data_IF_271304516426
#
_entry.id   IF_271304516426
#
_cell.length_a   1.000
_cell.length_b   1.000
_cell.length_c   1.000
_cell.angle_alpha   90.00
_cell.angle_beta   90.00
_cell.angle_gamma   90.00
#
_symmetry.space_group_name_H-M   'P 1'
#
loop_
_entity.id
_entity.type
_entity.pdbx_description
1 polymer ?
#
# COMPACT_ATOMS: atom_id res chain seq x y z
N UNK A 1 27.42 47.16 -31.89
CA UNK A 1 28.18 45.92 -32.32
C UNK A 1 27.22 44.51 -32.16
N UNK A 2 27.25 44.21 -33.77
CA UNK A 2 26.46 43.07 -33.72
C UNK A 2 26.74 41.84 -34.05
N UNK A 3 27.02 40.76 -32.79
CA UNK A 3 27.36 39.19 -33.17
C UNK A 3 26.98 38.68 -34.31
N UNK A 4 27.54 38.24 -34.93
CA UNK A 4 27.37 37.52 -36.71
C UNK A 4 27.79 36.59 -36.38
N UNK A 5 26.58 35.66 -35.80
CA UNK A 5 27.13 33.74 -35.43
C UNK A 5 27.40 32.95 -37.34
N UNK A 6 28.72 32.58 -37.35
CA UNK A 6 28.47 32.49 -38.24
C UNK A 6 27.84 31.27 -39.11
N UNK A 7 27.38 31.04 -39.98
CA UNK A 7 25.92 30.10 -40.62
C UNK A 7 27.00 28.82 -40.24
N UNK A 8 28.17 28.76 -40.46
CA UNK A 8 29.09 27.45 -40.26
C UNK A 8 28.98 26.86 -38.81
N UNK A 9 28.75 27.81 -37.91
CA UNK A 9 28.41 27.32 -36.63
C UNK A 9 27.82 26.95 -36.16
N UNK A 10 26.25 27.34 -36.71
CA UNK A 10 24.85 27.25 -36.73
C UNK A 10 24.57 25.85 -37.33
N UNK A 11 25.19 25.79 -38.12
CA UNK A 11 25.24 24.06 -38.89
C UNK A 11 25.51 22.65 -38.29
N UNK A 12 27.16 23.38 -37.80
CA UNK A 12 27.77 22.58 -36.50
C UNK A 12 27.05 22.69 -35.10
N UNK A 13 26.22 23.03 -34.42
CA UNK A 13 25.36 22.91 -33.82
C UNK A 13 24.21 22.33 -33.87
N UNK A 14 23.40 22.40 -35.25
CA UNK A 14 22.62 21.64 -35.51
C UNK A 14 23.00 19.91 -35.42
N UNK A 15 24.41 19.77 -36.52
CA UNK A 15 24.38 18.62 -36.43
C UNK A 15 25.31 17.79 -35.16
N UNK A 16 25.50 18.69 -34.17
CA UNK A 16 25.68 18.68 -32.74
C UNK A 16 24.73 17.61 -32.31
N UNK A 17 23.11 18.35 -32.37
CA UNK A 17 22.32 18.01 -32.04
C UNK A 17 21.53 16.69 -32.36
N UNK A 18 21.52 16.31 -33.59
CA UNK A 18 21.31 15.15 -34.57
C UNK A 18 22.28 14.01 -34.17
N UNK A 19 23.65 14.29 -33.57
CA UNK A 19 24.69 13.46 -33.37
C UNK A 19 24.08 12.90 -31.82
N UNK A 20 23.85 13.91 -30.88
CA UNK A 20 23.27 13.96 -29.79
C UNK A 20 22.55 12.26 -28.70
N UNK A 21 22.84 11.41 -28.66
CA UNK A 21 22.07 10.13 -28.78
C UNK A 21 20.98 10.45 -27.78
N UNK A 22 19.49 10.66 -28.06
CA UNK A 22 18.28 10.70 -27.20
C UNK A 22 18.54 9.37 -26.42
N UNK A 23 19.50 10.05 -25.16
CA UNK A 23 18.75 9.01 -23.66
C UNK A 23 17.13 8.40 -23.61
N UNK A 24 16.63 7.78 -24.54
CA UNK A 24 15.88 6.64 -23.93
C UNK A 24 16.44 6.41 -22.50
N UNK A 25 15.57 6.57 -21.70
CA UNK A 25 16.22 5.72 -20.62
C UNK A 25 15.05 4.65 -20.64
N UNK A 26 15.08 4.02 -21.08
CA UNK A 26 14.54 2.25 -21.11
C UNK A 26 14.55 2.18 -19.22
N UNK A 27 13.01 2.10 -18.83
CA UNK A 27 13.35 2.15 -17.62
C UNK A 27 13.70 1.01 -17.04
N UNK A 28 14.61 0.76 -15.66
CA UNK A 28 15.37 -0.09 -15.47
C UNK A 28 15.23 -1.64 -15.41
N UNK A 29 15.60 -2.14 -16.87
CA UNK A 29 15.21 -3.92 -16.82
C UNK A 29 14.59 -4.61 -15.30
N UNK A 30 13.20 -4.84 -14.66
CA UNK A 30 13.06 -5.20 -13.95
C UNK A 30 13.79 -6.33 -13.26
N UNK A 31 14.76 -6.17 -12.49
CA UNK A 31 15.93 -7.34 -11.98
C UNK A 31 14.85 -8.19 -11.93
N UNK A 32 15.15 -9.40 -11.80
CA UNK A 32 14.24 -10.54 -11.37
C UNK A 32 13.86 -10.78 -10.00
N UNK A 33 13.31 -10.71 -9.57
CA UNK A 33 12.87 -11.17 -8.28
C UNK A 33 13.13 -12.53 -7.92
N UNK A 34 13.91 -12.86 -7.17
CA UNK A 34 14.71 -14.27 -6.57
C UNK A 34 13.89 -14.49 -5.55
N UNK A 35 12.91 -16.16 -6.01
CA UNK A 35 12.21 -16.72 -4.22
C UNK A 35 13.61 -17.07 -3.78
N UNK A 36 13.45 -17.24 -2.36
CA UNK A 36 14.84 -17.55 -1.43
C UNK A 36 14.03 -19.11 -1.04
N UNK A 37 13.23 -19.27 -1.23
CA UNK A 37 12.57 -20.71 -1.08
C UNK A 37 11.32 -20.36 0.88
N UNK A 38 11.29 -19.76 0.71
CA UNK A 38 10.50 -19.07 1.82
C UNK A 38 8.79 -19.59 1.78
N UNK A 39 8.54 -20.01 2.50
CA UNK A 39 6.85 -20.17 2.43
C UNK A 39 6.08 -19.08 1.89
N UNK A 40 5.10 -19.63 0.64
CA UNK A 40 4.30 -17.84 0.55
C UNK A 40 3.04 -18.55 0.79
N UNK A 41 2.12 -17.56 0.62
CA UNK A 41 1.19 -17.42 0.56
C UNK A 41 0.18 -18.19 -0.60
N UNK A 42 -0.67 -19.32 -0.37
CA UNK A 42 -0.99 -20.04 -2.07
C UNK A 42 -3.05 -20.07 -1.82
N UNK A 43 -3.39 -20.09 -2.86
CA UNK A 43 -4.49 -20.71 -3.36
C UNK A 43 -5.44 -19.34 -2.60
N UNK A 44 -6.97 -19.38 -1.69
CA UNK A 44 -7.26 -17.83 -1.53
C UNK A 44 -7.13 -16.96 -0.12
N UNK A 45 -6.95 -15.58 -0.41
CA UNK A 45 -7.12 -14.88 1.13
C UNK A 45 -7.87 -14.56 1.95
N UNK A 46 -8.57 -15.19 2.66
CA UNK A 46 -9.93 -14.73 2.76
C UNK A 46 -9.47 -13.68 4.49
N UNK A 47 -10.03 -12.67 4.09
CA UNK A 47 -9.80 -11.66 5.19
C UNK A 47 -10.97 -11.38 6.29
N UNK A 48 -10.82 -11.08 7.06
CA UNK A 48 -11.78 -10.89 8.40
C UNK A 48 -11.19 -9.58 8.56
N UNK A 49 -12.55 -8.22 8.37
CA UNK A 49 -11.48 -6.68 8.98
C UNK A 49 -12.67 -6.61 11.03
N UNK A 50 -11.50 -6.11 11.58
CA UNK A 50 -12.27 -5.70 12.66
C UNK A 50 -12.15 -3.88 12.87
N UNK A 51 -12.60 -3.15 12.92
CA UNK A 51 -13.12 -2.15 12.96
C UNK A 51 -13.32 -1.41 14.70
N UNK A 52 -12.05 -0.95 15.20
CA UNK A 52 -12.05 -0.88 16.42
C UNK A 52 -11.71 0.80 16.63
N UNK A 53 -13.21 1.19 17.01
CA UNK A 53 -13.73 2.66 17.39
C UNK A 53 -13.97 3.03 16.41
N UNK A 54 -15.06 4.48 16.49
CA UNK A 54 -15.10 4.64 15.13
C UNK A 54 -14.42 5.52 14.25
N UNK A 55 -14.57 4.68 12.96
CA UNK A 55 -13.61 5.35 11.82
C UNK A 55 -14.73 5.53 10.99
N UNK A 56 -14.62 7.38 10.47
CA UNK A 56 -15.11 7.25 9.14
C UNK A 56 -15.97 6.60 8.31
N UNK A 57 -16.70 6.84 8.02
CA UNK A 57 -17.41 6.21 6.18
C UNK A 57 -16.48 6.39 5.47
N UNK A 58 -15.79 7.39 4.76
CA UNK A 58 -14.82 7.95 3.58
C UNK A 58 -13.35 6.59 4.15
N UNK A 59 -12.93 6.61 4.94
CA UNK A 59 -11.77 5.85 5.47
C UNK A 59 -11.95 4.59 5.16
N UNK A 60 -13.11 4.24 5.96
CA UNK A 60 -13.47 2.62 5.68
C UNK A 60 -13.82 2.25 3.66
N UNK A 61 -14.53 3.01 3.52
CA UNK A 61 -14.94 2.84 1.95
C UNK A 61 -13.33 2.60 0.81
N UNK A 62 -12.53 3.62 0.94
CA UNK A 62 -11.35 3.43 0.85
C UNK A 62 -10.31 2.44 1.00
N UNK A 63 -10.43 2.20 2.11
CA UNK A 63 -10.27 0.99 3.12
C UNK A 63 -10.31 -0.52 1.98
N UNK A 64 -11.86 -0.34 2.17
CA UNK A 64 -12.28 -1.50 1.36
C UNK A 64 -11.83 -1.49 -0.15
N UNK A 65 -11.92 -0.45 -1.02
CA UNK A 65 -11.88 -0.15 -2.29
C UNK A 65 -9.80 -0.36 -2.62
N UNK A 66 -9.33 0.03 -1.55
CA UNK A 66 -7.57 -0.42 -1.56
C UNK A 66 -7.80 -2.38 -1.49
N UNK A 67 -8.39 -2.99 -0.50
CA UNK A 67 -8.52 -4.37 -0.80
C UNK A 67 -9.16 -5.09 -2.00
N UNK A 68 -9.85 -4.34 -2.53
CA UNK A 68 -10.89 -4.79 -4.23
C UNK A 68 -9.63 -4.44 -4.93
N UNK A 69 -8.87 -3.68 -4.81
CA UNK A 69 -8.03 -3.24 -6.02
C UNK A 69 -6.96 -4.59 -6.27
N UNK A 70 -6.75 -5.10 -5.15
CA UNK A 70 -5.71 -6.33 -5.15
C UNK A 70 -6.56 -7.48 -6.19
N UNK A 71 -7.68 -7.24 -6.67
CA UNK A 71 -8.09 -8.16 -7.29
C UNK A 71 -8.56 -8.01 -8.79
N UNK A 72 -8.43 -6.72 -9.09
CA UNK A 72 -8.50 -6.07 -10.15
C UNK A 72 -7.22 -6.30 -11.35
N UNK A 73 -7.44 -6.65 -12.21
CA UNK A 73 -6.40 -6.92 -13.51
C UNK A 73 -6.18 -5.64 -14.60
N UNK A 74 -7.16 -5.25 -14.51
CA UNK A 74 -7.15 -4.17 -15.80
C UNK A 74 -8.03 -2.87 -15.36
N UNK A 75 -7.26 -1.49 -15.65
CA UNK A 75 -8.02 -0.47 -15.99
C UNK A 75 -9.17 0.10 -16.47
N UNK A 76 -10.05 0.32 -16.62
CA UNK A 76 -11.23 0.04 -16.88
C UNK A 76 -10.83 1.48 -18.16
N UNK A 77 -11.27 1.53 -19.46
CA UNK A 77 -10.90 1.97 -20.60
C UNK A 77 -11.11 3.52 -20.51
N UNK A 78 -11.94 4.32 -19.93
CA UNK A 78 -12.18 5.20 -19.17
C UNK A 78 -10.92 5.70 -18.43
N UNK A 79 -10.17 5.18 -17.60
CA UNK A 79 -9.53 4.88 -16.63
C UNK A 79 -8.38 4.60 -16.81
N UNK A 80 -7.77 4.08 -17.95
CA UNK A 80 -6.43 4.45 -18.93
C UNK A 80 -5.75 5.20 -18.34
N UNK A 81 -6.04 6.89 -17.91
CA UNK A 81 -5.09 8.04 -18.36
C UNK A 81 -5.37 8.41 -16.84
N UNK A 82 -5.80 7.69 -15.76
CA UNK A 82 -5.66 7.88 -14.00
C UNK A 82 -4.81 6.72 -13.72
N UNK A 83 -3.69 6.95 -12.71
CA UNK A 83 -3.15 6.36 -12.04
C UNK A 83 -3.76 5.43 -11.06
N UNK A 84 -3.65 3.94 -10.96
CA UNK A 84 -4.84 3.33 -10.54
C UNK A 84 -3.73 2.56 -9.65
N UNK A 85 -4.25 2.25 -8.27
CA UNK A 85 -3.92 1.23 -7.36
C UNK A 85 -3.61 -0.34 -7.81
N UNK A 86 -4.72 -0.83 -8.65
CA UNK A 86 -4.91 -1.66 -9.32
C UNK A 86 -3.58 -1.74 -10.42
N UNK A 87 -3.32 -0.73 -10.88
CA UNK A 87 -2.48 -0.85 -12.08
C UNK A 87 -1.02 -1.02 -11.68
N UNK A 88 -0.78 -0.77 -10.20
CA UNK A 88 0.40 -0.92 -9.18
C UNK A 88 0.55 -2.33 -9.17
N UNK A 89 -1.06 -2.87 -8.44
CA UNK A 89 -0.62 -4.88 -8.42
C UNK A 89 -0.55 -5.49 -9.58
N UNK A 90 -0.71 -5.11 -10.61
CA UNK A 90 -0.32 -5.79 -11.79
C UNK A 90 1.18 -6.23 -12.02
N UNK A 91 1.76 -4.72 -11.48
CA UNK A 91 3.45 -4.91 -11.84
C UNK A 91 3.71 -5.92 -10.66
N UNK A 92 3.12 -5.81 -9.27
CA UNK A 92 3.76 -7.05 -8.22
C UNK A 92 3.87 -8.20 -8.80
N UNK A 93 2.25 -8.41 -9.12
CA UNK A 93 2.03 -9.47 -9.46
C UNK A 93 2.59 -10.36 -10.36
N UNK A 94 2.93 -9.46 -11.48
CA UNK A 94 4.20 -9.58 -12.57
C UNK A 94 5.42 -10.82 -12.26
N UNK A 95 5.56 -10.12 -11.25
CA UNK A 95 6.98 -11.03 -10.17
C UNK A 95 6.31 -12.27 -9.84
N UNK A 96 5.39 -12.95 -9.26
CA UNK A 96 4.92 -13.90 -8.74
C UNK A 96 4.51 -14.61 -10.15
N UNK A 97 4.31 -14.19 -11.19
CA UNK A 97 4.16 -15.58 -12.43
C UNK A 97 5.39 -16.41 -12.44
N UNK A 98 6.40 -15.24 -12.83
CA UNK A 98 7.76 -15.77 -12.75
C UNK A 98 8.20 -16.95 -12.06
N UNK A 99 7.62 -16.77 -10.33
CA UNK A 99 7.79 -18.20 -9.62
C UNK A 99 7.01 -19.11 -9.43
N UNK A 100 5.78 -18.87 -10.58
CA UNK A 100 5.07 -20.03 -10.86
C UNK A 100 4.02 -20.44 -9.87
N UNK A 101 3.56 -19.14 -9.37
CA UNK A 101 1.99 -18.57 -8.49
C UNK A 101 1.30 -17.86 -9.42
N UNK A 102 0.03 -18.52 -9.60
CA UNK A 102 -0.73 -17.46 -10.29
C UNK A 102 -2.08 -16.94 -9.08
N UNK A 103 -1.68 -15.95 -9.29
CA UNK A 103 -2.88 -14.82 -8.98
C UNK A 103 -3.96 -15.00 -7.78
N UNK A 104 -3.31 -14.51 -6.63
CA UNK A 104 -4.19 -14.89 -4.99
C UNK A 104 -5.57 -14.19 -4.84
N UNK A 105 -6.58 -14.77 -5.13
CA UNK A 105 -7.50 -14.00 -4.89
C UNK A 105 -8.02 -13.59 -3.36
N UNK A 106 -8.29 -11.96 -3.06
CA UNK A 106 -8.77 -11.69 -1.67
C UNK A 106 -9.88 -11.38 -1.85
N UNK A 107 -10.67 -11.80 -0.74
CA UNK A 107 -11.82 -11.90 -0.46
C UNK A 107 -12.12 -11.64 1.42
N UNK A 108 -12.55 -10.15 1.44
CA UNK A 108 -13.48 -10.11 2.48
C UNK A 108 -14.64 -10.59 2.79
N UNK A 109 -14.46 -11.85 4.07
CA UNK A 109 -15.16 -12.56 4.03
C UNK A 109 -16.50 -11.89 5.89
N UNK A 110 -15.48 -10.77 6.41
CA UNK A 110 -16.06 -10.55 7.53
C UNK A 110 -15.76 -9.47 7.76
N UNK A 111 -17.04 -8.37 8.52
CA UNK A 111 -16.59 -7.06 9.19
C UNK A 111 -17.27 -7.27 10.21
N UNK A 112 -16.22 -6.75 11.32
CA UNK A 112 -17.10 -6.44 13.19
C UNK A 112 -16.61 -5.22 12.97
N UNK A 113 -16.85 -4.65 14.28
CA UNK A 113 -17.26 -2.48 14.81
C UNK A 113 -17.06 -3.63 16.55
N UNK A 114 -16.57 -2.61 16.75
CA UNK A 114 -15.76 -2.22 18.21
C UNK A 114 -15.86 -1.05 18.17
N UNK A 115 -17.08 -0.21 18.33
CA UNK A 115 -16.93 1.26 18.50
C UNK A 115 -16.43 1.85 19.81
N UNK A 116 -16.83 0.92 21.12
CA UNK A 116 -16.70 1.22 22.45
C UNK A 116 -15.11 0.74 23.09
N UNK A 117 -14.30 0.20 22.18
CA UNK A 117 -12.75 0.36 22.15
C UNK A 117 -12.88 -1.09 23.80
N UNK A 118 -12.99 -2.26 23.12
CA UNK A 118 -13.29 -3.23 24.45
C UNK A 118 -12.01 -3.42 25.53
N UNK A 119 -10.73 -2.93 24.86
CA UNK A 119 -9.23 -3.39 25.20
C UNK A 119 -9.07 -1.94 25.48
N UNK A 120 -9.69 -1.39 25.53
CA UNK A 120 -9.13 0.57 25.76
C UNK A 120 -8.02 1.04 24.47
N UNK A 121 -7.59 1.92 24.42
CA UNK A 121 -7.06 2.65 23.66
C UNK A 121 -5.46 2.84 23.09
N UNK A 122 -5.21 1.67 23.82
CA UNK A 122 -4.01 1.15 23.32
C UNK A 122 -3.46 -0.14 23.58
N UNK A 123 -3.19 -0.36 21.95
CA UNK A 123 -3.74 -2.12 21.41
C UNK A 123 -2.17 -2.73 21.41
N UNK A 124 -1.82 -3.31 22.90
CA UNK A 124 -0.28 -3.98 22.86
C UNK A 124 -0.93 -5.58 21.88
N UNK A 125 0.03 -6.55 21.81
CA UNK A 125 -0.28 -7.58 21.07
C UNK A 125 -0.86 -8.70 22.05
N UNK A 126 -1.03 -8.59 23.70
CA UNK A 126 -1.97 -9.24 24.33
C UNK A 126 -3.51 -8.75 24.30
N UNK A 127 -3.84 -7.41 23.92
CA UNK A 127 -5.34 -6.80 23.68
C UNK A 127 -5.50 -7.19 22.36
N UNK A 128 -4.76 -7.08 21.17
CA UNK A 128 -5.08 -7.56 19.98
C UNK A 128 -5.89 -9.21 19.75
N UNK A 129 -4.90 -10.24 20.31
CA UNK A 129 -5.54 -11.65 20.73
C UNK A 129 -6.92 -12.06 20.64
N UNK A 130 -7.35 -10.97 21.61
CA UNK A 130 -9.02 -11.61 22.09
C UNK A 130 -9.88 -10.63 20.52
N UNK A 131 -9.37 -9.75 19.84
CA UNK A 131 -9.80 -9.32 18.66
C UNK A 131 -10.10 -10.36 17.88
N UNK A 132 -8.42 -11.14 17.53
CA UNK A 132 -8.52 -11.63 16.36
C UNK A 132 -9.72 -12.61 16.15
N UNK A 133 -10.44 -13.72 17.19
CA UNK A 133 -11.00 -14.72 16.55
C UNK A 133 -12.77 -13.70 16.41
N UNK A 134 -12.96 -12.06 16.53
CA UNK A 134 -13.81 -11.61 16.60
C UNK A 134 -13.89 -11.26 14.64
N UNK A 135 -12.93 -11.10 14.31
CA UNK A 135 -12.49 -10.71 13.29
C UNK A 135 -12.60 -12.08 11.95
N UNK A 136 -12.33 -12.85 12.19
CA UNK A 136 -12.02 -14.52 11.99
C UNK A 136 -12.98 -15.16 11.88
N UNK A 137 -13.81 -15.16 12.42
CA UNK A 137 -14.90 -16.32 13.71
C UNK A 137 -14.25 -17.19 13.75
N UNK A 138 -13.18 -17.00 14.54
CA UNK A 138 -12.17 -18.08 14.91
C UNK A 138 -11.41 -19.40 13.64
N UNK A 139 -11.78 -19.03 12.38
CA UNK A 139 -11.09 -19.62 11.46
C UNK A 139 -9.72 -19.15 11.49
N UNK A 140 -9.06 -20.01 11.71
CA UNK A 140 -7.53 -19.92 11.55
C UNK A 140 -6.73 -19.56 9.83
N UNK A 141 -7.52 -19.75 8.86
CA UNK A 141 -7.24 -19.75 7.53
C UNK A 141 -7.71 -18.48 7.20
N UNK A 142 -7.85 -17.36 7.92
CA UNK A 142 -8.34 -16.13 7.43
C UNK A 142 -7.69 -15.03 8.31
N UNK A 143 -7.23 -14.50 7.36
CA UNK A 143 -6.13 -13.48 7.90
C UNK A 143 -7.71 -12.02 8.51
N UNK A 144 -6.76 -11.95 10.10
CA UNK A 144 -7.51 -10.73 11.18
C UNK A 144 -6.88 -9.69 10.21
N UNK A 145 -7.21 -8.46 9.74
CA UNK A 145 -6.95 -6.85 10.33
C UNK A 145 -7.96 -6.16 10.96
N UNK A 146 -6.69 -5.82 12.38
CA UNK A 146 -7.27 -4.69 12.89
C UNK A 146 -7.07 -3.87 12.45
N UNK A 147 -8.40 -2.92 12.63
CA UNK A 147 -7.82 -1.25 12.30
C UNK A 147 -8.56 -0.37 13.37
N UNK A 148 -7.72 0.43 13.80
CA UNK A 148 -7.92 1.31 15.16
C UNK A 148 -7.89 2.44 14.25
N UNK A 149 -9.10 3.35 15.19
CA UNK A 149 -9.18 4.76 15.35
C UNK A 149 -8.50 5.40 15.27
N UNK A 150 -8.56 6.93 14.83
CA UNK A 150 -8.01 8.10 15.61
C UNK A 150 -8.21 7.87 16.86
N UNK A 151 -6.23 8.00 17.65
CA UNK A 151 -6.33 8.10 19.30
C UNK A 151 -5.92 7.00 20.11
N UNK A 152 -5.50 5.91 18.79
CA UNK A 152 -5.70 4.79 19.55
C UNK A 152 -4.21 4.15 18.71
N UNK A 153 -3.25 3.94 20.10
CA UNK A 153 -2.29 3.35 19.83
C UNK A 153 -1.92 2.41 19.34
N UNK A 154 -1.46 1.55 18.61
CA UNK A 154 -0.77 0.41 18.44
C UNK A 154 0.45 0.36 18.41
N UNK A 155 0.96 -1.12 19.54
CA UNK A 155 2.07 -1.03 19.48
C UNK A 155 3.18 -1.26 18.31
N UNK A 156 4.49 -1.16 18.77
CA UNK A 156 5.22 -1.59 17.43
C UNK A 156 5.28 -0.49 16.35
N UNK A 157 4.37 0.55 16.28
CA UNK A 157 4.21 1.54 15.07
C UNK A 157 5.09 2.73 15.41
N UNK A 158 5.41 3.28 14.49
CA UNK A 158 6.23 5.17 14.19
C UNK A 158 7.78 4.78 13.92
N UNK A 159 8.58 3.64 14.15
CA UNK A 159 9.87 3.60 14.07
C UNK A 159 10.11 3.04 12.53
N UNK A 160 9.93 2.92 11.93
CA UNK A 160 9.98 2.33 10.57
C UNK A 160 9.29 0.90 10.55
N UNK A 161 8.09 1.15 10.71
CA UNK A 161 6.83 0.36 10.58
C UNK A 161 5.79 1.04 11.13
N UNK A 162 4.75 0.88 10.12
CA UNK A 162 3.39 1.13 9.95
C UNK A 162 2.43 0.47 10.27
N UNK A 163 2.56 -0.63 11.04
CA UNK A 163 1.51 -2.00 11.12
C UNK A 163 2.19 -3.34 12.04
N UNK A 164 1.71 -3.46 13.06
CA UNK A 164 1.58 -4.81 13.91
C UNK A 164 1.26 -5.69 12.94
N UNK A 165 2.49 -7.15 13.21
CA UNK A 165 1.69 -8.17 12.38
C UNK A 165 2.32 -9.41 12.58
N UNK A 166 1.88 -10.69 12.58
CA UNK A 166 2.30 -11.62 12.61
C UNK A 166 1.62 -13.04 12.84
N UNK A 167 1.90 -14.01 13.86
CA UNK A 167 0.97 -15.38 14.71
C UNK A 167 0.86 -14.53 15.97
N UNK A 168 -0.51 -15.34 16.17
CA UNK A 168 -0.64 -15.48 17.19
C UNK A 168 -2.40 -16.88 17.77
N UNK A 169 -1.45 -17.57 18.50
CA UNK A 169 -2.70 -18.89 18.57
C UNK A 169 -2.80 -19.29 17.09
N UNK A 170 -1.44 -19.46 15.92
CA UNK A 170 -2.01 -20.16 14.74
C UNK A 170 -3.13 -19.01 13.86
N UNK A 171 -2.86 -17.72 14.21
CA UNK A 171 -4.49 -16.66 13.60
C UNK A 171 -3.27 -15.66 13.40
N UNK A 172 -3.11 -15.86 11.85
CA UNK A 172 -2.20 -14.53 11.07
C UNK A 172 -3.19 -13.28 11.53
N UNK A 173 -2.39 -12.13 11.61
CA UNK A 173 -3.04 -10.86 11.58
C UNK A 173 -2.34 -9.88 11.39
N UNK A 174 -2.80 -8.64 10.97
CA UNK A 174 -2.24 -7.42 11.11
C UNK A 174 -3.11 -6.50 11.74
N UNK A 175 -2.18 -5.75 12.32
CA UNK A 175 -3.09 -4.26 13.28
C UNK A 175 -2.44 -2.97 12.60
N UNK A 176 -3.21 -1.84 12.34
CA UNK A 176 -2.53 -0.89 12.15
C UNK A 176 -3.72 0.57 12.69
N UNK A 177 -2.80 1.22 13.37
CA UNK A 177 -3.67 2.43 13.60
C UNK A 177 -3.88 3.83 12.66
N UNK A 178 -4.12 4.68 12.53
CA UNK A 178 -4.78 5.88 12.35
C UNK A 178 -3.26 6.59 12.06
N UNK A 179 -2.69 7.12 10.58
CA UNK A 179 -1.72 7.60 10.41
C UNK A 179 -1.46 9.17 10.91
N UNK A 180 -2.84 10.07 11.00
CA UNK A 180 -2.88 11.39 11.52
C UNK A 180 -2.29 12.01 12.89
N UNK A 181 -2.34 10.72 13.43
CA UNK A 181 -2.00 11.12 15.09
C UNK A 181 -0.81 10.03 15.23
N UNK A 182 -0.90 8.84 14.88
CA UNK A 182 0.21 7.96 15.68
C UNK A 182 1.59 8.09 14.58
N UNK A 183 1.66 7.82 13.14
CA UNK A 183 2.77 8.12 12.72
C UNK A 183 2.25 8.43 11.50
N UNK A 184 2.55 9.76 11.21
CA UNK A 184 2.44 10.64 9.55
C UNK A 184 3.13 10.20 8.78
N UNK A 185 4.38 9.66 8.74
CA UNK A 185 5.11 8.54 7.82
C UNK A 185 4.49 7.73 7.04
N UNK A 186 3.70 7.01 7.69
CA UNK A 186 3.31 6.12 7.02
C UNK A 186 1.60 6.20 6.05
N UNK A 187 1.58 7.44 6.10
CA UNK A 187 0.71 8.17 5.18
C UNK A 187 1.07 8.33 3.73
N UNK A 188 2.83 8.66 4.35
CA UNK A 188 3.34 9.03 2.44
C UNK A 188 3.01 8.02 1.46
N UNK A 189 2.87 8.92 0.27
CA UNK A 189 2.51 10.08 -0.29
C UNK A 189 1.86 10.78 -0.29
N UNK A 190 0.25 10.01 0.17
CA UNK A 190 -0.96 10.78 0.27
C UNK A 190 -1.16 11.73 1.08
N UNK A 191 -0.70 11.72 2.62
CA UNK A 191 -1.00 13.13 3.16
C UNK A 191 -0.47 13.95 2.69
N UNK A 192 -1.00 15.17 2.05
CA UNK A 192 -1.05 16.18 2.07
C UNK A 192 0.01 17.18 2.98
N UNK A 193 1.49 17.29 2.68
CA UNK A 193 2.25 17.92 4.01
C UNK A 193 1.32 19.57 3.83
N UNK A 194 0.62 19.58 5.00
CA UNK A 194 0.31 21.24 5.54
C UNK A 194 1.69 21.96 5.27
N UNK A 195 2.04 22.30 3.97
CA UNK A 195 2.72 23.60 3.64
C UNK A 195 2.94 24.59 5.23
N UNK A 196 3.82 24.38 6.02
CA UNK A 196 3.80 25.27 7.27
C UNK A 196 3.55 26.81 6.70
N UNK A 197 2.19 27.13 7.10
CA UNK A 197 2.06 28.90 6.54
C UNK A 197 2.58 29.22 7.70
N UNK A 198 4.20 30.37 6.92
CA UNK A 198 4.72 31.02 8.11
C UNK A 198 4.45 32.30 8.08
N UNK A 199 3.25 32.41 8.49
CA UNK A 199 2.70 33.60 8.23
C UNK A 199 4.04 34.92 8.79
N UNK A 200 3.15 35.60 7.35
CA UNK A 200 4.29 37.34 7.56
C UNK A 200 3.45 37.94 8.08
#
# INVERSE_FOLDING_TARGET
>A
MACFVSRDLLLLCLSILIVLPIALTSGPDAAPLTHHGGRLLTGNLNVGILWYGPIPKAQKKAILSFLRSLNMKTPEPDAANQPQVSSWWNIVESYGAAAGNNNIPVKVINQVFDPNYSYGKVLIKDFIKPLLPKATGGNPNTLAIVIASKGVTVQDMCAGSCAQHGLIENQVYVAVGDPEEECPECAWPFLATKARQVQR
#
